data_IF_593079578212
#
_entry.id   IF_593079578212
#
_cell.length_a   1.000
_cell.length_b   1.000
_cell.length_c   1.000
_cell.angle_alpha   90.00
_cell.angle_beta   90.00
_cell.angle_gamma   90.00
#
_symmetry.space_group_name_H-M   'P 1'
#
loop_
_entity.id
_entity.type
_entity.pdbx_description
1 polymer ?
#
# COMPACT_ATOMS: atom_id res chain seq x y z
N UNK A 1 32.05 -31.31 -29.85
CA UNK A 1 31.07 -32.45 -29.46
C UNK A 1 29.75 -31.52 -29.12
N UNK A 2 28.61 -31.61 -30.23
CA UNK A 2 27.83 -30.95 -30.65
C UNK A 2 27.29 -29.75 -30.39
N UNK A 3 27.38 -28.64 -31.44
CA UNK A 3 26.64 -27.65 -31.90
C UNK A 3 25.39 -28.66 -32.35
N UNK A 4 24.49 -27.96 -31.77
CA UNK A 4 22.49 -28.64 -32.28
C UNK A 4 22.30 -28.10 -31.37
N UNK A 5 21.23 -26.69 -31.44
CA UNK A 5 20.03 -27.22 -30.89
C UNK A 5 19.39 -25.49 -31.45
N UNK A 6 19.24 -25.22 -33.14
CA UNK A 6 18.63 -24.49 -33.65
C UNK A 6 18.26 -24.94 -34.86
N UNK A 7 17.04 -25.74 -35.08
CA UNK A 7 16.41 -26.11 -36.42
C UNK A 7 14.94 -26.79 -35.43
N UNK A 8 14.40 -26.19 -35.42
CA UNK A 8 12.56 -27.00 -35.16
C UNK A 8 11.87 -25.48 -34.96
N UNK A 9 11.74 -24.86 -35.74
CA UNK A 9 10.86 -23.61 -36.36
C UNK A 9 10.67 -23.54 -37.60
N UNK A 10 10.57 -24.86 -38.67
CA UNK A 10 10.49 -24.56 -39.94
C UNK A 10 9.92 -25.90 -40.09
N UNK A 11 8.71 -26.47 -40.01
CA UNK A 11 8.04 -27.71 -40.37
C UNK A 11 6.70 -27.73 -40.32
N UNK A 12 5.96 -27.06 -39.30
CA UNK A 12 4.77 -26.67 -39.17
C UNK A 12 3.86 -25.72 -39.68
N UNK A 13 4.41 -24.96 -40.98
CA UNK A 13 3.34 -24.54 -41.33
C UNK A 13 3.11 -24.98 -43.32
N UNK A 14 2.29 -25.71 -43.31
CA UNK A 14 1.75 -25.95 -44.57
C UNK A 14 0.75 -27.01 -44.39
N UNK A 15 -0.56 -26.53 -44.06
CA UNK A 15 -2.41 -27.46 -44.23
C UNK A 15 -3.10 -26.48 -43.50
N UNK A 16 -3.77 -26.36 -44.30
CA UNK A 16 -5.23 -25.51 -44.22
C UNK A 16 -6.02 -25.39 -45.49
N UNK A 17 -7.26 -25.92 -45.50
CA UNK A 17 -8.55 -25.00 -44.13
C UNK A 17 -9.35 -26.04 -44.29
N UNK A 18 -10.55 -25.20 -43.37
CA UNK A 18 -12.21 -25.32 -43.66
C UNK A 18 -12.99 -26.18 -42.38
N UNK A 19 -14.03 -25.40 -41.52
CA UNK A 19 -14.33 -24.49 -41.57
C UNK A 19 -15.76 -24.62 -40.89
N UNK A 20 -16.13 -23.86 -39.70
CA UNK A 20 -17.31 -22.91 -39.61
C UNK A 20 -17.69 -24.17 -38.32
N UNK A 21 -17.80 -23.71 -36.83
CA UNK A 21 -18.25 -23.90 -35.91
C UNK A 21 -17.97 -23.04 -34.52
N UNK A 22 -19.40 -21.74 -34.47
CA UNK A 22 -18.78 -20.80 -33.84
C UNK A 22 -19.42 -21.30 -32.17
N UNK A 23 -19.10 -21.61 -31.30
CA UNK A 23 -19.47 -21.80 -29.77
C UNK A 23 -19.33 -20.21 -28.89
N UNK A 24 -20.29 -20.03 -28.64
CA UNK A 24 -20.65 -18.95 -28.17
C UNK A 24 -19.35 -18.54 -26.96
N UNK A 25 -18.47 -17.42 -27.45
CA UNK A 25 -17.64 -16.72 -26.67
C UNK A 25 -18.46 -16.22 -25.08
N UNK A 26 -18.37 -17.31 -24.46
CA UNK A 26 -18.90 -16.76 -22.74
C UNK A 26 -18.22 -15.13 -22.94
N UNK A 27 -19.04 -14.52 -22.58
CA UNK A 27 -18.29 -12.75 -21.75
C UNK A 27 -17.65 -13.49 -20.86
N UNK A 28 -16.46 -12.97 -21.27
CA UNK A 28 -14.86 -12.54 -20.24
C UNK A 28 -15.59 -11.88 -18.88
N UNK A 29 -15.79 -12.50 -18.10
CA UNK A 29 -16.93 -11.59 -16.69
C UNK A 29 -15.69 -10.31 -16.69
N UNK A 30 -16.71 -9.10 -16.67
CA UNK A 30 -16.21 -7.59 -16.58
C UNK A 30 -16.23 -7.50 -15.63
N UNK A 31 -14.54 -8.38 -14.74
CA UNK A 31 -14.49 -8.76 -12.82
C UNK A 31 -13.49 -7.62 -12.59
N UNK A 32 -12.89 -6.66 -13.57
CA UNK A 32 -11.31 -5.95 -13.19
C UNK A 32 -11.64 -4.70 -13.65
N UNK A 33 -12.90 -4.18 -14.16
CA UNK A 33 -12.90 -3.08 -14.43
C UNK A 33 -13.10 -1.58 -13.13
N UNK A 34 -12.26 -0.81 -13.24
CA UNK A 34 -12.23 0.35 -12.21
C UNK A 34 -14.13 1.05 -12.01
N UNK A 35 -14.36 0.98 -11.03
CA UNK A 35 -15.75 1.61 -10.96
C UNK A 35 -14.92 3.17 -10.95
N UNK A 36 -15.25 4.24 -11.56
CA UNK A 36 -14.97 5.02 -12.31
C UNK A 36 -15.91 6.61 -11.22
N UNK A 37 -16.26 5.97 -11.22
CA UNK A 37 -17.41 6.91 -9.83
C UNK A 37 -17.05 6.78 -8.74
N UNK A 38 -16.54 5.26 -8.09
CA UNK A 38 -15.94 5.14 -6.95
C UNK A 38 -14.78 5.49 -6.45
N UNK A 39 -13.91 5.56 -7.86
CA UNK A 39 -12.47 5.98 -8.00
C UNK A 39 -12.42 7.46 -7.67
N UNK A 40 -13.18 8.34 -8.75
CA UNK A 40 -13.60 9.64 -8.58
C UNK A 40 -14.00 10.41 -7.03
N UNK A 41 -14.78 9.47 -6.42
CA UNK A 41 -14.68 9.95 -4.80
C UNK A 41 -13.21 9.51 -3.85
N UNK A 42 -12.95 8.50 -4.18
CA UNK A 42 -11.69 8.54 -3.49
C UNK A 42 -10.61 9.38 -3.59
N UNK A 43 -9.94 9.26 -5.24
CA UNK A 43 -9.40 10.60 -5.27
C UNK A 43 -9.84 12.31 -4.43
N UNK A 44 -10.78 12.46 -4.57
CA UNK A 44 -11.32 14.09 -3.63
C UNK A 44 -10.76 13.80 -2.64
N UNK A 45 -10.63 13.09 -2.19
CA UNK A 45 -10.05 12.74 -0.45
C UNK A 45 -8.89 12.31 0.13
N UNK A 46 -8.03 11.74 -1.10
CA UNK A 46 -6.62 10.90 -0.99
C UNK A 46 -5.58 12.72 -1.17
N UNK A 47 -5.48 13.98 -1.56
CA UNK A 47 -4.98 14.66 -1.42
C UNK A 47 -4.90 15.26 0.21
N UNK A 48 -6.04 15.72 0.82
CA UNK A 48 -5.80 15.88 2.17
C UNK A 48 -5.43 14.88 3.14
N UNK A 49 -5.56 13.55 2.75
CA UNK A 49 -4.56 12.23 3.38
C UNK A 49 -3.67 12.81 3.22
N UNK A 50 -2.56 12.46 2.12
CA UNK A 50 -1.21 12.66 2.04
C UNK A 50 -0.46 13.93 2.64
N UNK A 51 -1.45 14.96 2.38
CA UNK A 51 -0.68 15.75 3.75
C UNK A 51 -0.52 16.22 5.00
N UNK A 52 -1.68 15.10 5.43
CA UNK A 52 -1.85 14.79 6.76
C UNK A 52 -0.58 13.83 7.08
N UNK A 53 -0.31 12.79 6.46
CA UNK A 53 1.30 12.02 6.54
C UNK A 53 2.62 12.80 6.53
N UNK A 54 2.52 13.92 5.41
CA UNK A 54 3.44 14.93 5.40
C UNK A 54 3.67 15.94 6.56
N UNK A 55 2.38 16.73 6.97
CA UNK A 55 2.48 16.93 8.63
C UNK A 55 2.42 16.17 9.64
N UNK A 56 2.66 14.74 9.42
CA UNK A 56 3.25 13.99 10.27
C UNK A 56 4.17 13.76 10.76
N UNK A 57 5.49 14.15 9.72
CA UNK A 57 6.47 13.30 9.47
C UNK A 57 7.24 14.67 9.98
N UNK A 58 6.47 15.89 9.62
CA UNK A 58 7.13 16.86 9.91
C UNK A 58 7.32 17.96 11.62
N UNK A 59 6.62 16.79 12.17
CA UNK A 59 6.43 17.18 13.48
C UNK A 59 7.25 15.98 14.14
N UNK A 60 7.92 15.18 13.54
CA UNK A 60 9.50 14.37 13.72
C UNK A 60 10.67 15.52 14.05
N UNK A 61 11.19 15.50 14.62
CA UNK A 61 12.74 16.16 14.72
C UNK A 61 13.65 15.48 14.01
N UNK A 62 13.95 14.50 14.26
CA UNK A 62 14.62 13.26 13.54
C UNK A 62 14.36 13.17 11.87
N UNK A 63 13.16 14.14 11.53
CA UNK A 63 12.91 13.24 10.31
C UNK A 63 12.88 14.79 9.56
N UNK A 64 12.99 16.15 10.59
CA UNK A 64 12.91 17.14 9.77
C UNK A 64 14.53 18.12 9.67
N UNK A 65 15.64 17.05 10.26
CA UNK A 65 16.97 16.97 10.25
C UNK A 65 17.56 16.45 8.93
N UNK A 66 16.71 15.94 8.05
CA UNK A 66 17.45 14.95 7.20
C UNK A 66 17.31 16.27 5.95
N UNK A 67 18.17 16.10 4.84
CA UNK A 67 18.26 16.67 3.49
C UNK A 67 16.86 16.83 2.90
N UNK A 68 16.46 17.24 2.38
CA UNK A 68 14.77 17.37 1.53
C UNK A 68 14.84 16.10 1.09
N UNK A 69 15.93 15.98 -0.04
CA UNK A 69 15.72 14.71 -0.68
C UNK A 69 15.40 13.28 -0.52
N UNK A 70 16.06 13.24 0.96
CA UNK A 70 15.88 12.02 1.69
C UNK A 70 14.21 12.06 2.29
N UNK A 71 13.62 13.31 2.99
CA UNK A 71 12.47 13.34 3.72
C UNK A 71 11.88 13.40 2.01
N UNK A 72 11.54 13.62 1.02
CA UNK A 72 10.92 13.03 -0.15
C UNK A 72 10.79 11.64 -0.41
N UNK A 73 11.59 11.17 -0.64
CA UNK A 73 12.25 9.80 -0.51
C UNK A 73 11.53 8.47 0.49
N UNK A 74 11.80 9.10 1.82
CA UNK A 74 11.43 8.61 3.19
C UNK A 74 9.20 8.76 3.07
N UNK A 75 8.84 9.80 2.82
CA UNK A 75 7.42 10.10 2.48
C UNK A 75 6.97 9.41 1.23
N UNK A 76 7.09 9.08 -0.05
CA UNK A 76 6.71 8.65 -1.16
C UNK A 76 6.78 7.44 -0.84
N UNK A 77 8.05 6.76 -0.27
CA UNK A 77 8.21 4.76 0.11
C UNK A 77 6.63 4.70 1.52
N UNK A 78 6.80 5.77 2.54
CA UNK A 78 5.63 4.93 3.43
C UNK A 78 4.27 5.77 3.28
N UNK A 79 4.06 6.22 2.34
CA UNK A 79 2.66 6.86 1.97
C UNK A 79 1.42 6.17 2.41
N UNK A 80 1.82 5.11 1.12
CA UNK A 80 0.59 4.05 1.49
C UNK A 80 0.31 3.49 2.05
N UNK A 81 1.36 2.83 3.25
CA UNK A 81 1.62 2.20 4.24
C UNK A 81 0.84 3.21 5.50
N UNK A 82 1.52 4.37 5.99
CA UNK A 82 0.67 4.90 6.43
C UNK A 82 -0.89 5.28 6.34
N UNK A 83 -1.18 5.29 5.15
CA UNK A 83 -3.05 5.85 5.11
C UNK A 83 -3.72 4.38 5.46
N UNK A 84 -2.96 3.69 4.91
CA UNK A 84 -3.48 2.04 5.00
C UNK A 84 -3.80 1.51 6.42
N UNK A 85 -2.61 1.83 7.15
CA UNK A 85 -3.07 1.91 8.96
C UNK A 85 -3.65 2.86 9.45
N UNK A 86 -3.63 3.90 9.22
CA UNK A 86 -5.23 4.82 9.48
C UNK A 86 -6.11 4.62 9.18
N UNK A 87 -6.00 3.88 8.04
CA UNK A 87 -7.88 3.23 7.96
C UNK A 87 -8.18 2.20 8.50
N UNK A 88 -7.27 1.20 8.53
CA UNK A 88 -7.10 0.06 9.52
C UNK A 88 -7.64 -0.30 10.39
N UNK A 89 -6.68 0.67 11.64
CA UNK A 89 -7.17 1.41 13.13
C UNK A 89 -8.34 1.64 13.35
N UNK A 90 -9.34 2.06 11.88
CA UNK A 90 -10.64 2.67 11.89
C UNK A 90 -11.32 1.77 11.11
N UNK A 91 -11.25 0.22 11.44
CA UNK A 91 -11.92 -0.52 11.07
C UNK A 91 -12.97 -0.75 12.61
N UNK A 92 -14.42 -0.97 11.77
CA UNK A 92 -15.33 -0.92 12.45
C UNK A 92 -16.07 -3.06 12.08
N UNK A 93 -15.75 -3.61 13.51
CA UNK A 93 -16.63 -4.79 13.20
C UNK A 93 -18.13 -4.82 13.06
N UNK A 94 -18.86 -3.82 13.66
CA UNK A 94 -20.32 -3.88 13.52
C UNK A 94 -20.66 -3.79 12.10
N UNK A 95 -20.42 -2.69 11.39
CA UNK A 95 -20.80 -2.21 10.13
C UNK A 95 -19.55 -3.01 8.90
N UNK A 96 -18.65 -3.46 9.47
CA UNK A 96 -17.40 -4.22 8.68
C UNK A 96 -17.30 -3.03 7.72
N UNK A 97 -17.08 -1.88 7.70
CA UNK A 97 -16.21 -0.87 7.29
C UNK A 97 -14.89 -0.08 7.51
N UNK A 98 -13.98 0.35 6.74
CA UNK A 98 -12.91 1.13 6.53
C UNK A 98 -13.36 2.69 6.93
N UNK A 99 -12.87 3.09 7.68
CA UNK A 99 -13.04 5.02 8.07
C UNK A 99 -12.27 5.42 6.89
N UNK A 100 -12.20 5.95 5.53
CA UNK A 100 -11.22 6.88 4.83
C UNK A 100 -11.00 8.54 5.54
N UNK A 101 -10.09 9.04 5.16
CA UNK A 101 -9.93 10.61 5.78
C UNK A 101 -10.26 10.45 7.50
N UNK A 102 -11.22 9.96 8.02
CA UNK A 102 -12.08 9.99 9.13
C UNK A 102 -13.48 10.32 8.89
N UNK A 103 -14.40 10.74 7.34
CA UNK A 103 -15.40 11.04 7.38
C UNK A 103 -15.97 10.26 6.26
N UNK A 104 -15.06 8.59 5.68
CA UNK A 104 -15.77 8.30 4.82
C UNK A 104 -15.54 7.00 4.97
N UNK A 105 -17.03 6.53 5.11
CA UNK A 105 -16.94 4.93 5.21
C UNK A 105 -17.20 3.92 4.39
N UNK A 106 -16.65 2.89 3.83
CA UNK A 106 -16.51 2.41 2.57
C UNK A 106 -16.62 1.05 2.92
N UNK A 107 -17.31 0.04 2.53
CA UNK A 107 -17.65 -1.24 2.35
C UNK A 107 -16.03 -1.61 1.71
N UNK A 108 -15.77 -3.39 1.66
CA UNK A 108 -14.38 -3.83 1.37
C UNK A 108 -14.56 -3.82 -0.66
N UNK A 109 -15.91 -4.06 -0.87
CA UNK A 109 -15.99 -4.16 -2.13
C UNK A 109 -16.02 -2.94 -2.79
N UNK A 110 -16.71 -1.68 -2.21
CA UNK A 110 -16.21 -0.38 -2.61
C UNK A 110 -15.04 0.48 -2.86
N UNK A 111 -13.90 -0.29 -2.55
CA UNK A 111 -12.95 0.09 -2.24
C UNK A 111 -11.90 -0.82 -3.02
N UNK A 112 -12.41 -2.32 -3.07
CA UNK A 112 -11.89 -2.84 -3.99
C UNK A 112 -12.11 -2.56 -5.21
N UNK A 113 -12.75 -2.23 -6.29
CA UNK A 113 -13.46 -1.93 -7.02
C UNK A 113 -13.66 -0.43 -7.34
N UNK A 114 -13.86 0.72 -6.80
CA UNK A 114 -12.95 1.55 -6.80
C UNK A 114 -11.45 2.04 -7.30
N UNK A 115 -10.49 1.00 -7.08
CA UNK A 115 -9.12 1.24 -7.68
C UNK A 115 -8.31 0.38 -7.08
N UNK A 116 -8.43 0.13 -5.27
CA UNK A 116 -7.37 -0.74 -5.06
C UNK A 116 -7.36 -2.38 -5.10
N UNK A 117 -8.27 -2.83 -5.98
CA UNK A 117 -8.40 -4.08 -6.07
C UNK A 117 -8.17 -5.15 -5.22
N UNK A 118 -7.35 -6.14 -5.36
CA UNK A 118 -7.00 -7.41 -4.18
C UNK A 118 -5.98 -6.42 -3.12
N UNK A 119 -5.63 -5.35 -2.94
CA UNK A 119 -5.15 -3.76 -1.99
C UNK A 119 -6.01 -4.05 -0.98
N UNK A 120 -7.63 -3.35 -1.27
CA UNK A 120 -8.14 -3.38 -0.32
C UNK A 120 -8.68 -4.68 0.71
N UNK A 121 -8.35 -5.93 0.00
CA UNK A 121 -8.71 -6.98 1.08
C UNK A 121 -7.68 -7.16 2.06
N UNK A 122 -6.31 -6.63 1.67
CA UNK A 122 -5.59 -6.96 2.47
C UNK A 122 -5.54 -5.70 3.66
N UNK A 123 -5.67 -4.39 3.59
CA UNK A 123 -6.25 -3.42 4.46
C UNK A 123 -7.55 -4.14 4.89
N UNK A 124 -8.46 -4.48 4.88
CA UNK A 124 -9.58 -5.08 5.31
C UNK A 124 -9.35 -5.87 6.66
N UNK A 125 -8.14 -6.79 6.10
CA UNK A 125 -7.83 -7.80 6.97
C UNK A 125 -6.98 -7.33 7.86
N UNK A 126 -6.05 -6.98 7.35
CA UNK A 126 -5.15 -6.11 8.67
C UNK A 126 -6.28 -5.41 9.72
N UNK A 127 -7.06 -4.60 9.14
CA UNK A 127 -7.99 -4.08 10.10
C UNK A 127 -8.50 -4.85 11.41
N UNK A 128 -9.44 -6.01 10.14
CA UNK A 128 -9.60 -7.07 11.14
C UNK A 128 -8.96 -7.54 12.33
N UNK A 129 -7.86 -7.61 11.99
CA UNK A 129 -6.90 -7.83 12.56
C UNK A 129 -6.53 -7.22 14.00
N UNK A 130 -6.19 -5.94 13.51
CA UNK A 130 -5.90 -4.72 14.33
C UNK A 130 -6.47 -4.57 15.80
N UNK A 131 -8.31 -4.70 15.11
CA UNK A 131 -9.48 -4.61 16.45
C UNK A 131 -9.15 -5.11 17.61
N UNK A 132 -8.58 -6.06 17.46
CA UNK A 132 -8.39 -6.97 18.61
C UNK A 132 -6.97 -7.17 19.29
N UNK A 133 -6.10 -5.82 18.69
CA UNK A 133 -4.47 -5.02 19.50
C UNK A 133 -5.02 -4.01 20.61
N UNK A 134 -6.45 -3.75 20.60
CA UNK A 134 -6.79 -2.06 21.03
C UNK A 134 -5.72 -1.23 21.07
N UNK A 135 -4.90 -0.67 20.22
CA UNK A 135 -3.82 0.15 19.88
C UNK A 135 -4.64 1.61 20.24
N UNK A 136 -3.92 2.14 20.91
CA UNK A 136 -3.48 3.61 21.71
C UNK A 136 -3.20 4.75 20.00
N UNK A 137 -3.29 5.65 20.48
CA UNK A 137 -3.11 6.67 19.52
C UNK A 137 -1.35 6.97 19.70
N UNK A 138 -0.55 6.20 20.78
CA UNK A 138 0.99 6.72 21.02
C UNK A 138 1.59 5.33 19.96
N UNK A 139 0.66 4.55 20.42
CA UNK A 139 1.14 2.91 19.74
C UNK A 139 1.25 2.80 17.91
N UNK A 140 0.16 3.71 17.35
CA UNK A 140 -0.44 3.95 15.76
C UNK A 140 0.87 5.13 15.50
N UNK A 141 1.07 6.05 16.63
CA UNK A 141 1.95 7.19 16.28
C UNK A 141 3.52 6.43 16.17
N UNK A 142 3.76 5.36 16.53
CA UNK A 142 5.18 4.83 16.91
C UNK A 142 5.39 3.83 15.53
N UNK A 143 3.95 3.06 15.26
CA UNK A 143 4.11 2.40 14.23
C UNK A 143 4.47 3.35 12.43
N UNK A 144 3.86 4.09 12.39
CA UNK A 144 4.22 5.09 11.66
C UNK A 144 5.25 5.94 11.56
N UNK A 145 5.98 6.45 12.54
CA UNK A 145 7.44 6.56 12.87
C UNK A 145 8.28 5.62 12.21
N UNK A 146 8.43 4.34 12.93
CA UNK A 146 8.89 2.86 11.90
C UNK A 146 8.85 2.77 10.87
N UNK A 147 7.65 3.08 10.11
CA UNK A 147 7.20 2.93 8.79
C UNK A 147 8.17 4.14 8.14
N UNK A 148 7.97 5.21 8.63
CA UNK A 148 8.62 6.30 7.93
C UNK A 148 9.90 6.56 7.52
N UNK A 149 10.35 6.01 8.83
CA UNK A 149 12.15 6.09 8.82
C UNK A 149 12.87 4.68 8.54
N UNK A 150 12.45 4.14 7.23
CA UNK A 150 13.14 3.00 6.41
C UNK A 150 14.08 3.67 5.96
N UNK A 151 15.14 2.69 5.94
CA UNK A 151 16.61 3.02 5.40
C UNK A 151 16.82 2.21 4.40
N UNK A 152 15.81 1.20 4.07
CA UNK A 152 15.61 0.37 2.73
C UNK A 152 15.12 0.80 1.45
N UNK A 153 14.99 2.28 1.22
CA UNK A 153 14.39 2.80 0.19
C UNK A 153 15.60 3.59 -0.72
N UNK A 154 15.72 3.15 -2.30
CA UNK A 154 16.50 3.51 -3.57
C UNK A 154 16.69 5.08 -3.19
N UNK A 155 17.81 5.38 -3.20
CA UNK A 155 18.13 6.81 -3.56
C UNK A 155 18.52 7.60 -2.09
N UNK A 156 18.44 7.24 -0.96
CA UNK A 156 19.27 7.94 0.06
C UNK A 156 20.31 8.28 0.17
N UNK A 157 20.46 9.40 0.79
CA UNK A 157 21.94 9.83 0.97
C UNK A 157 22.81 9.43 2.41
N UNK A 158 21.76 9.60 3.52
CA UNK A 158 21.86 9.61 4.82
C UNK A 158 21.47 7.77 5.55
N UNK A 159 21.70 7.04 4.80
CA UNK A 159 20.89 5.74 5.25
C UNK A 159 21.16 5.37 6.94
N UNK A 160 22.50 5.42 7.33
CA UNK A 160 23.04 5.15 9.05
C UNK A 160 22.26 6.16 9.94
N UNK A 161 21.86 7.27 9.21
CA UNK A 161 21.18 8.73 10.20
C UNK A 161 19.84 7.56 10.32
N UNK A 162 19.26 7.67 8.97
CA UNK A 162 17.54 6.97 9.03
C UNK A 162 17.53 5.79 9.59
N UNK A 163 18.75 4.76 9.84
CA UNK A 163 18.35 3.81 10.31
C UNK A 163 18.75 3.55 12.03
N UNK A 164 19.46 4.45 12.58
CA UNK A 164 19.92 4.83 13.63
C UNK A 164 18.56 5.37 14.27
N UNK A 165 17.61 6.25 13.52
CA UNK A 165 16.42 7.20 13.52
C UNK A 165 15.41 5.95 14.18
N UNK A 166 15.17 5.25 13.14
CA UNK A 166 14.18 3.81 13.02
C UNK A 166 14.25 2.71 14.55
N UNK A 167 15.68 2.91 14.56
CA UNK A 167 16.47 1.63 15.90
C UNK A 167 15.74 2.42 17.29
N UNK A 168 15.75 3.83 17.41
CA UNK A 168 15.38 4.86 18.38
C UNK A 168 13.85 4.41 18.67
N UNK A 169 12.82 4.66 17.92
CA UNK A 169 11.58 4.54 17.62
C UNK A 169 11.33 3.37 18.04
N UNK A 170 12.47 2.18 17.59
CA UNK A 170 11.62 0.61 17.46
C UNK A 170 12.05 0.57 19.19
N UNK A 171 12.79 0.69 19.53
CA UNK A 171 13.10 0.16 21.22
C UNK A 171 12.34 1.93 22.06
N UNK A 172 11.72 2.63 21.80
CA UNK A 172 11.12 3.13 22.23
C UNK A 172 9.96 2.51 22.09
N UNK A 173 9.36 1.93 20.97
CA UNK A 173 7.89 1.29 20.86
C UNK A 173 7.97 0.32 22.09
N UNK A 174 9.02 -0.78 21.64
CA UNK A 174 9.31 -1.94 22.65
C UNK A 174 8.69 -2.01 23.70
N UNK A 175 9.50 -0.79 24.56
CA UNK A 175 9.37 0.06 26.07
C UNK A 175 8.27 0.30 26.17
N UNK A 176 7.57 0.94 25.27
CA UNK A 176 6.12 1.35 25.41
C UNK A 176 5.06 0.50 25.85
N UNK A 177 5.26 -0.54 24.47
CA UNK A 177 4.59 -2.09 24.52
C UNK A 177 4.35 -2.81 25.81
N UNK A 178 5.42 -2.80 26.70
CA UNK A 178 5.95 -3.40 27.79
C UNK A 178 4.86 -2.81 28.91
N UNK A 179 4.97 -1.60 28.52
CA UNK A 179 4.51 -0.40 30.17
C UNK A 179 2.92 -0.94 29.82
N UNK A 180 2.21 -0.60 28.59
CA UNK A 180 0.99 -0.93 28.26
C UNK A 180 0.60 -2.36 28.39
N UNK A 181 1.28 -3.46 28.62
CA UNK A 181 1.03 -4.76 29.46
C UNK A 181 -0.47 -5.44 28.74
N UNK A 182 -0.31 -5.83 27.22
CA UNK A 182 -1.04 -6.21 26.96
C UNK A 182 -1.65 -7.56 26.87
N UNK A 183 -2.78 -7.48 26.87
CA UNK A 183 -3.13 -8.64 27.46
C UNK A 183 -3.54 -10.19 26.73
N UNK A 184 -2.26 -9.84 25.00
CA UNK A 184 -2.25 -10.62 24.19
C UNK A 184 -0.69 -11.62 23.95
N UNK A 185 -0.67 -12.55 24.07
CA UNK A 185 0.49 -13.11 24.30
C UNK A 185 1.65 -12.80 22.97
N UNK A 186 3.10 -12.73 23.36
CA UNK A 186 4.05 -12.31 22.01
C UNK A 186 3.28 -11.05 21.16
N UNK A 187 2.64 -10.19 22.16
CA UNK A 187 2.09 -8.79 21.41
C UNK A 187 3.32 -8.09 20.45
N UNK A 188 4.42 -8.06 21.05
CA UNK A 188 5.79 -7.33 20.34
C UNK A 188 6.15 -7.85 19.16
N UNK A 189 6.17 -9.04 18.78
CA UNK A 189 6.69 -9.89 17.21
C UNK A 189 5.42 -9.75 17.15
N UNK A 190 4.04 -9.76 17.40
CA UNK A 190 2.93 -10.10 16.69
C UNK A 190 2.82 -8.44 15.81
N UNK A 191 3.25 -7.55 16.35
CA UNK A 191 3.08 -6.03 16.19
C UNK A 191 3.85 -5.86 14.69
N UNK A 192 5.24 -6.28 14.90
CA UNK A 192 6.00 -6.23 13.83
C UNK A 192 5.83 -6.92 12.65
N UNK A 193 5.08 -8.65 12.83
CA UNK A 193 4.53 -8.70 11.57
C UNK A 193 3.39 -7.79 11.07
N UNK A 194 2.80 -6.61 11.92
CA UNK A 194 1.70 -5.78 11.09
C UNK A 194 2.57 -5.02 10.44
N UNK A 195 3.78 -4.43 10.69
CA UNK A 195 4.80 -3.48 9.70
C UNK A 195 5.05 -4.35 8.51
N UNK A 196 5.35 -5.68 8.18
CA UNK A 196 5.90 -6.57 7.22
C UNK A 196 4.49 -6.51 6.78
N UNK A 197 3.24 -6.16 6.56
CA UNK A 197 1.73 -7.13 6.26
C UNK A 197 1.73 -5.14 5.37
N UNK A 198 2.15 -3.91 6.14
CA UNK A 198 1.92 -2.85 5.78
C UNK A 198 2.86 -2.32 4.53
N UNK A 199 4.07 -3.06 4.72
CA UNK A 199 5.28 -2.74 3.71
C UNK A 199 4.99 -3.64 2.35
N UNK A 200 3.95 -4.78 2.49
CA UNK A 200 3.56 -6.07 1.69
C UNK A 200 2.15 -5.02 0.84
N UNK A 201 1.48 -4.33 1.87
CA UNK A 201 0.34 -3.36 0.96
C UNK A 201 1.13 -2.17 0.18
N UNK A 202 2.09 -1.71 0.66
CA UNK A 202 2.49 -0.33 0.10
C UNK A 202 3.16 -0.83 -1.29
N UNK A 203 3.91 -2.18 -1.65
CA UNK A 203 4.12 -2.73 -2.95
C UNK A 203 3.36 -2.89 -3.28
N UNK A 204 2.05 -3.74 -3.23
CA UNK A 204 1.24 -4.81 -3.87
C UNK A 204 0.45 -3.09 -4.55
N UNK A 205 0.34 -2.22 -3.93
CA UNK A 205 -0.33 -0.92 -4.25
C UNK A 205 0.50 0.18 -5.28
N UNK A 206 1.97 -0.12 -5.18
CA UNK A 206 2.66 0.39 -6.36
C UNK A 206 2.25 -0.34 -7.81
N UNK A 207 2.47 -1.60 -7.26
CA UNK A 207 2.08 -2.22 -8.91
C UNK A 207 0.42 -1.76 -9.26
N UNK A 208 -0.37 -2.34 -8.49
CA UNK A 208 -1.83 -1.60 -8.78
C UNK A 208 -2.52 -0.20 -9.35
N UNK A 209 -0.96 1.13 -8.74
CA UNK A 209 -1.06 2.02 -9.18
C UNK A 209 -0.39 2.22 -11.05
N UNK A 210 -0.08 1.21 -11.13
CA UNK A 210 0.71 1.61 -12.77
C UNK A 210 -1.02 0.93 -13.59
N UNK A 211 -1.25 -0.27 -12.78
CA UNK A 211 -2.21 -0.65 -13.87
C UNK A 211 -3.64 0.29 -13.63
N UNK A 212 -3.83 1.03 -12.27
CA UNK A 212 -5.00 2.27 -12.29
C UNK A 212 -4.35 3.37 -13.44
N UNK A 213 -3.13 3.78 -13.66
CA UNK A 213 -3.25 4.65 -14.77
C UNK A 213 -3.63 4.30 -16.14
N UNK A 214 -3.33 2.71 -16.45
CA UNK A 214 -3.91 2.56 -17.78
C UNK A 214 -5.17 2.57 -17.58
N UNK A 215 -5.85 2.00 -17.30
CA UNK A 215 -7.91 2.04 -16.69
C UNK A 215 -8.28 2.73 -16.66
N UNK A 216 -7.83 4.00 -16.33
CA UNK A 216 -8.32 5.49 -15.44
C UNK A 216 -7.72 6.40 -16.27
N UNK A 217 -8.47 7.52 -16.61
CA UNK A 217 -8.12 9.04 -17.32
C UNK A 217 -7.26 9.62 -16.51
N UNK A 218 -5.96 10.18 -16.92
CA UNK A 218 -5.20 10.68 -15.97
C UNK A 218 -5.92 11.74 -15.42
N UNK A 219 -6.75 12.38 -15.82
CA UNK A 219 -7.24 13.88 -15.35
C UNK A 219 -7.98 13.42 -13.79
N UNK A 220 -8.07 12.16 -14.04
CA UNK A 220 -8.87 11.93 -12.25
C UNK A 220 -7.66 11.68 -11.30
N UNK A 221 -6.66 11.99 -11.63
CA UNK A 221 -5.42 11.62 -10.57
C UNK A 221 -5.31 12.97 -10.23
N UNK A 222 -5.07 13.30 -8.93
CA UNK A 222 -4.72 14.54 -8.16
C UNK A 222 -3.31 14.47 -8.53
N UNK A 223 -2.37 15.69 -8.88
CA UNK A 223 -1.16 16.03 -8.81
C UNK A 223 -0.16 15.64 -7.92
N UNK A 224 -0.83 15.88 -6.38
CA UNK A 224 0.04 15.36 -5.25
C UNK A 224 -0.02 13.74 -5.64
N UNK A 225 -1.05 13.38 -6.13
CA UNK A 225 -0.99 11.94 -5.84
C UNK A 225 0.06 11.23 -6.48
N UNK A 226 -0.07 11.57 -7.82
CA UNK A 226 0.94 11.77 -9.01
C UNK A 226 2.00 11.61 -8.14
N UNK A 227 2.23 12.56 -7.66
CA UNK A 227 4.14 13.30 -7.10
C UNK A 227 4.68 12.08 -6.32
N UNK A 228 3.52 11.70 -5.42
CA UNK A 228 4.08 10.29 -4.49
C UNK A 228 4.37 9.14 -5.14
N UNK A 229 3.19 8.97 -6.02
CA UNK A 229 3.31 7.25 -6.38
C UNK A 229 3.78 6.85 -7.89
N UNK A 230 4.36 7.90 -8.56
CA UNK A 230 4.81 7.81 -10.41
C UNK A 230 5.72 7.60 -10.12
N UNK A 231 7.03 7.68 -9.37
CA UNK A 231 8.01 7.33 -9.49
C UNK A 231 8.74 6.02 -8.10
N UNK A 232 7.91 5.39 -7.94
CA UNK A 232 7.94 4.14 -7.21
C UNK A 232 8.56 3.30 -7.83
N UNK A 233 10.06 2.91 -8.51
CA UNK A 233 10.88 1.61 -9.02
C UNK A 233 10.33 0.76 -8.05
N UNK A 234 9.81 -0.05 -8.86
CA UNK A 234 9.21 -1.87 -8.15
C UNK A 234 10.43 -2.77 -8.47
#
# INVERSE_FOLDING_TARGET
MYFGKLASILLLKQMMPEDIGQSPVAPTSDGDKVDLEAFSEFTKIITPAITRVVDFAKKLPMFSELPCEDQIILLKGCCMEIMSLRAAVRYDPESETLTLSGEMAVKREQLKNGGLGVVSDAIFDLGKSLAQFNLDDTEVALLQAVLLMSSDRSGLTNIDKIEKCQETYLLAFEHYINYRKHNIPHFWPKLLMKVTDLRMIGACHASRFLHMKVECPTELFPPLFLEVFEDQEV
#
